data_IF_484518932278
#
_entry.id   IF_484518932278
#
_cell.length_a   1.000
_cell.length_b   1.000
_cell.length_c   1.000
_cell.angle_alpha   90.00
_cell.angle_beta   90.00
_cell.angle_gamma   90.00
#
_symmetry.space_group_name_H-M   'P 1'
#
loop_
_entity.id
_entity.type
_entity.pdbx_description
1 polymer ?
#
# COMPACT_ATOMS: atom_id res chain seq x y z
N UNK A 1 54.39 38.74 -53.09
CA UNK A 1 52.79 38.73 -54.24
C UNK A 1 51.38 38.63 -52.90
N UNK A 2 50.92 39.15 -52.05
CA UNK A 2 49.64 39.46 -51.56
C UNK A 2 48.36 38.60 -52.11
N UNK A 3 48.26 37.52 -51.38
CA UNK A 3 47.00 35.98 -51.17
C UNK A 3 46.09 36.92 -51.12
N UNK A 4 45.27 37.54 -51.78
CA UNK A 4 43.57 38.25 -51.63
C UNK A 4 43.17 37.20 -51.16
N UNK A 5 42.80 36.54 -49.46
CA UNK A 5 42.04 36.09 -49.07
C UNK A 5 40.76 36.31 -49.27
N UNK A 6 39.49 35.06 -50.66
CA UNK A 6 38.24 35.91 -50.29
C UNK A 6 37.51 36.26 -49.40
N UNK A 7 36.99 36.94 -48.88
CA UNK A 7 36.31 37.40 -47.67
C UNK A 7 34.85 36.84 -47.36
N UNK A 8 34.24 36.19 -48.45
CA UNK A 8 33.10 35.55 -49.11
C UNK A 8 33.16 34.00 -48.12
N UNK A 9 34.32 33.61 -48.26
CA UNK A 9 34.86 31.94 -48.23
C UNK A 9 35.00 31.97 -46.07
N UNK A 10 35.60 33.32 -45.99
CA UNK A 10 35.58 33.07 -44.74
C UNK A 10 34.44 33.60 -43.58
N UNK A 11 33.86 34.18 -44.25
CA UNK A 11 31.91 34.53 -43.79
C UNK A 11 31.26 32.62 -43.75
N UNK A 12 31.25 31.86 -44.93
CA UNK A 12 30.86 31.07 -44.91
C UNK A 12 31.31 29.52 -43.85
N UNK A 13 32.15 30.23 -44.02
CA UNK A 13 33.03 28.87 -42.47
C UNK A 13 32.88 29.09 -41.36
N UNK A 14 32.80 30.75 -41.09
CA UNK A 14 32.27 30.58 -39.71
C UNK A 14 30.76 30.96 -39.26
N UNK A 15 29.62 30.96 -40.23
CA UNK A 15 28.37 31.02 -40.64
C UNK A 15 28.23 28.96 -39.90
N UNK A 16 28.69 28.38 -40.83
CA UNK A 16 28.77 26.72 -40.55
C UNK A 16 29.37 26.55 -39.01
N UNK A 17 30.65 27.02 -39.04
CA UNK A 17 30.54 26.79 -37.58
C UNK A 17 29.92 27.29 -35.97
N UNK A 18 29.40 28.30 -36.59
CA UNK A 18 28.55 28.69 -35.45
C UNK A 18 27.16 27.94 -35.22
N UNK A 19 26.76 27.49 -36.75
CA UNK A 19 25.24 26.39 -36.93
C UNK A 19 25.80 25.00 -35.95
N UNK A 20 26.96 24.95 -36.37
CA UNK A 20 27.27 23.71 -35.77
C UNK A 20 27.22 23.68 -33.89
N UNK A 21 27.99 25.16 -33.68
CA UNK A 21 28.01 24.70 -32.00
C UNK A 21 26.79 25.20 -31.32
N UNK A 22 25.65 25.84 -32.58
CA UNK A 22 24.51 26.17 -32.00
C UNK A 22 23.46 24.74 -31.56
N UNK A 23 23.74 23.93 -32.60
CA UNK A 23 23.16 22.60 -32.31
C UNK A 23 23.69 21.92 -31.20
N UNK A 24 24.96 21.67 -31.45
CA UNK A 24 25.61 21.10 -30.25
C UNK A 24 25.13 21.70 -28.69
N UNK A 25 25.24 22.64 -28.38
CA UNK A 25 24.88 23.32 -27.30
C UNK A 25 22.76 22.89 -27.29
N UNK A 26 22.34 22.98 -28.35
CA UNK A 26 21.09 22.81 -28.15
C UNK A 26 20.94 21.03 -27.69
N UNK A 27 21.60 19.98 -28.89
CA UNK A 27 21.81 18.50 -28.29
C UNK A 27 21.66 18.25 -26.80
N UNK A 28 23.20 19.34 -26.01
CA UNK A 28 23.15 19.06 -24.52
C UNK A 28 22.43 19.80 -23.56
N UNK A 29 21.59 20.19 -24.35
CA UNK A 29 20.29 20.94 -23.05
C UNK A 29 18.86 19.96 -23.18
N UNK A 30 18.89 19.34 -24.73
CA UNK A 30 17.92 18.20 -24.47
C UNK A 30 18.66 17.20 -23.89
N UNK A 31 19.55 16.78 -23.49
CA UNK A 31 19.63 15.31 -22.60
C UNK A 31 19.57 15.64 -21.21
N UNK A 32 19.11 16.89 -20.87
CA UNK A 32 19.26 17.03 -19.41
C UNK A 32 17.44 17.12 -18.55
N UNK A 33 16.61 16.80 -19.61
CA UNK A 33 15.08 17.11 -19.15
C UNK A 33 14.71 15.65 -19.27
N UNK A 34 15.07 14.59 -18.78
CA UNK A 34 14.24 13.74 -18.60
C UNK A 34 13.18 13.81 -17.53
N UNK A 35 11.91 14.30 -17.63
CA UNK A 35 11.38 14.00 -16.19
C UNK A 35 11.26 12.86 -15.68
N UNK A 36 11.67 12.87 -14.10
CA UNK A 36 11.22 11.88 -13.34
C UNK A 36 10.30 11.14 -13.33
N UNK A 37 9.77 10.86 -14.49
CA UNK A 37 7.96 9.86 -14.46
C UNK A 37 9.03 9.07 -13.73
N UNK A 38 7.63 9.07 -12.83
CA UNK A 38 7.71 7.67 -11.50
C UNK A 38 7.23 6.61 -12.02
N UNK A 39 8.09 6.54 -12.94
CA UNK A 39 7.30 4.90 -14.03
C UNK A 39 7.46 3.94 -12.73
N UNK A 40 6.05 3.32 -12.74
CA UNK A 40 6.39 2.06 -12.01
C UNK A 40 7.27 0.97 -12.45
N UNK A 41 7.85 0.41 -11.81
CA UNK A 41 8.64 -0.79 -12.42
C UNK A 41 8.58 -2.21 -12.79
N UNK A 42 8.07 -2.56 -13.65
CA UNK A 42 7.96 -4.09 -13.71
C UNK A 42 8.27 -5.08 -12.45
N UNK A 43 7.34 -5.44 -11.93
CA UNK A 43 8.20 -6.37 -10.76
C UNK A 43 9.45 -6.91 -10.95
N UNK A 44 9.39 -7.59 -12.29
CA UNK A 44 11.30 -8.47 -12.72
C UNK A 44 12.01 -7.59 -12.85
N UNK A 45 12.05 -6.04 -12.68
CA UNK A 45 12.78 -5.01 -12.58
C UNK A 45 13.35 -4.94 -11.32
N UNK A 46 12.16 -4.63 -10.85
CA UNK A 46 12.23 -4.59 -9.51
C UNK A 46 13.00 -5.62 -8.57
N UNK A 47 12.90 -6.64 -8.81
CA UNK A 47 13.52 -7.60 -8.11
C UNK A 47 15.25 -7.77 -8.69
N UNK A 48 15.61 -7.41 -9.77
CA UNK A 48 17.15 -7.32 -10.54
C UNK A 48 17.55 -6.20 -9.73
N UNK A 49 17.18 -4.85 -9.52
CA UNK A 49 17.50 -4.08 -8.99
C UNK A 49 17.78 -4.40 -7.45
N UNK A 50 16.72 -4.95 -6.35
CA UNK A 50 16.70 -5.10 -4.94
C UNK A 50 18.26 -6.24 -5.23
N UNK A 51 18.15 -7.32 -6.05
CA UNK A 51 19.01 -8.26 -5.96
C UNK A 51 20.32 -7.91 -6.22
N UNK A 52 20.62 -6.70 -6.80
CA UNK A 52 22.00 -5.67 -7.16
C UNK A 52 22.33 -5.30 -6.11
N UNK A 53 21.56 -4.85 -4.90
CA UNK A 53 21.92 -4.62 -3.50
C UNK A 53 21.89 -5.77 -2.84
N UNK A 54 23.49 -5.92 -2.02
CA UNK A 54 23.77 -6.61 -1.44
C UNK A 54 22.34 -6.97 -0.11
N UNK A 55 21.91 -6.00 0.65
CA UNK A 55 21.72 -5.77 1.61
C UNK A 55 19.64 -6.37 1.26
N UNK A 56 19.26 -5.55 0.30
CA UNK A 56 17.76 -5.91 -0.18
C UNK A 56 18.26 -7.70 -0.45
N UNK A 57 18.61 -7.90 -1.16
CA UNK A 57 19.20 -9.27 -1.84
C UNK A 57 19.00 -10.32 -0.60
N UNK A 58 19.71 -9.87 0.52
CA UNK A 58 19.38 -11.31 1.72
C UNK A 58 18.49 -10.94 2.32
N UNK A 59 17.78 -9.37 2.08
CA UNK A 59 16.49 -9.53 2.72
C UNK A 59 15.41 -10.12 2.17
N UNK A 60 15.47 -9.74 0.66
CA UNK A 60 14.45 -10.62 -0.19
C UNK A 60 14.42 -12.12 -0.52
N UNK A 61 15.74 -12.52 -0.24
CA UNK A 61 15.94 -14.45 0.62
C UNK A 61 15.15 -14.54 1.65
N UNK A 62 15.48 -13.74 2.54
CA UNK A 62 14.20 -14.00 4.32
C UNK A 62 13.16 -13.90 3.65
N UNK A 63 12.19 -12.70 3.00
CA UNK A 63 10.99 -12.87 2.95
C UNK A 63 10.59 -14.00 1.77
N UNK A 64 11.00 -14.74 1.47
CA UNK A 64 11.04 -15.61 0.21
C UNK A 64 10.55 -16.80 0.92
N UNK A 65 11.84 -17.25 2.24
CA UNK A 65 11.23 -18.72 2.92
C UNK A 65 10.65 -17.82 3.94
N UNK A 66 10.39 -16.92 5.08
CA UNK A 66 9.50 -16.96 5.28
C UNK A 66 7.89 -16.85 5.19
N UNK A 67 7.90 -15.87 3.87
CA UNK A 67 6.63 -15.98 3.51
C UNK A 67 6.54 -17.25 2.57
N UNK A 68 6.90 -17.88 2.39
CA UNK A 68 6.47 -19.33 1.67
C UNK A 68 5.41 -19.81 2.01
N UNK A 69 4.91 -20.48 2.75
CA UNK A 69 3.57 -20.84 3.68
C UNK A 69 2.19 -20.19 2.90
N UNK A 70 2.88 -18.76 3.26
CA UNK A 70 1.47 -18.19 2.56
C UNK A 70 1.09 -18.00 0.87
N UNK A 71 2.31 -17.48 0.57
CA UNK A 71 2.62 -17.41 -0.99
C UNK A 71 2.03 -18.63 -1.96
N UNK A 72 2.45 -19.98 -1.14
CA UNK A 72 1.80 -21.32 -1.77
C UNK A 72 0.43 -21.30 -1.34
N UNK A 73 -0.07 -20.67 -0.47
CA UNK A 73 -1.67 -20.94 -0.23
C UNK A 73 -1.61 -21.95 1.22
N UNK A 74 -0.39 -22.43 1.73
CA UNK A 74 -1.12 -23.53 2.59
C UNK A 74 -1.41 -22.33 3.84
N UNK A 75 -0.90 -21.53 4.12
CA UNK A 75 -1.65 -20.79 5.79
C UNK A 75 -2.88 -19.17 4.97
N UNK A 76 -3.56 -19.26 5.26
CA UNK A 76 -4.37 -17.53 5.42
C UNK A 76 -4.37 -16.91 6.05
N UNK A 77 -3.25 -17.33 7.69
CA UNK A 77 -3.03 -16.13 8.74
C UNK A 77 -1.37 -15.94 8.27
N UNK A 78 -0.76 -14.55 8.33
CA UNK A 78 0.58 -14.59 8.57
C UNK A 78 1.34 -14.92 9.26
N UNK A 79 2.27 -15.65 9.60
CA UNK A 79 3.60 -15.49 10.48
C UNK A 79 4.27 -14.14 11.25
N UNK A 80 4.19 -14.16 12.08
CA UNK A 80 5.28 -13.10 12.45
C UNK A 80 6.19 -13.38 12.10
N UNK A 81 7.06 -14.02 11.70
CA UNK A 81 8.56 -14.45 10.71
C UNK A 81 8.19 -13.26 9.25
N UNK A 82 7.34 -14.13 8.45
CA UNK A 82 6.78 -13.43 7.49
C UNK A 82 6.56 -11.54 7.86
N UNK A 83 6.23 -11.67 8.63
CA UNK A 83 5.54 -9.49 8.68
C UNK A 83 7.31 -8.99 8.78
N UNK A 84 7.94 -9.69 9.96
CA UNK A 84 9.40 -8.89 10.33
C UNK A 84 9.72 -9.20 8.78
N UNK A 85 10.08 -10.04 8.18
CA UNK A 85 10.80 -10.12 6.87
C UNK A 85 10.55 -9.25 6.29
N UNK A 86 9.21 -8.83 5.87
CA UNK A 86 8.45 -7.70 4.72
C UNK A 86 9.24 -6.45 5.42
N UNK A 87 8.52 -6.52 6.93
CA UNK A 87 9.71 -4.86 7.32
C UNK A 87 11.05 -4.48 6.91
N UNK A 88 11.57 -5.94 7.25
CA UNK A 88 13.19 -5.92 7.16
C UNK A 88 13.42 -5.36 5.66
N UNK A 89 12.55 -5.97 4.70
CA UNK A 89 13.16 -5.73 3.28
C UNK A 89 12.40 -4.72 2.68
N UNK A 90 11.14 -3.47 3.14
CA UNK A 90 10.91 -2.07 3.08
C UNK A 90 11.92 -1.33 3.63
N UNK A 91 12.67 -1.75 4.54
CA UNK A 91 13.69 -1.34 5.30
C UNK A 91 15.30 -0.51 4.17
N UNK A 92 15.00 -1.69 3.24
CA UNK A 92 16.51 -1.26 2.43
C UNK A 92 15.94 -0.36 1.10
N UNK A 93 16.73 -0.19 0.08
CA UNK A 93 16.98 0.76 -0.48
C UNK A 93 15.77 0.56 -1.92
N UNK A 94 16.01 -0.22 -2.42
CA UNK A 94 15.43 -0.94 -3.62
C UNK A 94 14.14 -2.06 -2.71
N UNK A 95 14.25 -2.51 -1.63
CA UNK A 95 12.58 -2.79 -1.14
C UNK A 95 11.56 -2.25 -0.98
N UNK A 96 11.43 -1.30 -1.03
CA UNK A 96 9.66 -0.78 -0.99
C UNK A 96 9.42 -0.94 -2.68
N UNK A 97 10.31 -0.74 -3.92
CA UNK A 97 9.86 -0.73 -5.54
C UNK A 97 9.24 -1.83 -6.01
N UNK A 98 9.14 -3.46 -4.72
CA UNK A 98 9.14 -4.65 -5.12
C UNK A 98 7.50 -4.85 -4.66
N UNK A 99 7.11 -3.58 -3.61
CA UNK A 99 5.52 -3.56 -3.61
C UNK A 99 4.89 -2.93 -4.37
N UNK A 100 5.03 -1.12 -4.87
CA UNK A 100 4.40 -0.54 -5.94
C UNK A 100 4.93 -1.36 -7.56
N UNK A 101 5.77 -2.13 -7.49
CA UNK A 101 5.74 -2.43 -9.57
C UNK A 101 4.64 -3.33 -9.68
N UNK A 102 4.98 -2.81 -11.05
CA UNK A 102 3.50 -3.49 -11.93
C UNK A 102 3.83 -5.02 -12.91
N UNK A 103 2.78 -6.47 -12.15
CA UNK A 103 3.06 -7.27 -12.80
C UNK A 103 3.11 -7.71 -14.34
N UNK A 104 2.35 -6.82 -15.12
CA UNK A 104 1.97 -6.70 -16.59
C UNK A 104 1.11 -7.95 -16.75
N UNK A 105 1.12 -8.66 -17.64
CA UNK A 105 0.21 -10.03 -17.37
C UNK A 105 1.00 -11.61 -16.85
N UNK A 106 2.19 -10.98 -16.08
CA UNK A 106 1.96 -12.45 -15.62
C UNK A 106 1.19 -12.72 -14.09
N UNK A 107 0.39 -13.67 -14.25
CA UNK A 107 -0.45 -14.13 -13.26
C UNK A 107 0.47 -14.71 -11.87
N UNK A 108 1.36 -15.46 -12.26
CA UNK A 108 2.02 -15.79 -10.97
C UNK A 108 2.34 -14.62 -10.05
N UNK A 109 2.83 -13.53 -10.66
CA UNK A 109 3.06 -12.10 -9.44
C UNK A 109 2.00 -11.66 -9.44
N UNK A 110 1.03 -11.35 -9.99
CA UNK A 110 -0.34 -10.98 -9.61
C UNK A 110 -1.13 -11.27 -8.19
N UNK A 111 -0.47 -13.15 -8.05
CA UNK A 111 -1.52 -14.21 -6.77
C UNK A 111 -0.34 -13.63 -5.68
N UNK A 112 0.86 -13.67 -6.34
CA UNK A 112 2.19 -13.60 -5.37
C UNK A 112 1.41 -12.12 -4.35
N UNK A 113 1.14 -11.01 -5.22
CA UNK A 113 1.14 -9.67 -4.53
C UNK A 113 -0.02 -9.64 -3.64
N UNK A 114 -1.04 -10.36 -4.18
CA UNK A 114 -2.47 -10.60 -3.68
C UNK A 114 -2.28 -11.53 -2.32
N UNK A 115 -1.66 -12.70 -2.04
CA UNK A 115 -1.10 -13.89 -1.36
C UNK A 115 -0.71 -12.84 -0.10
N UNK A 116 0.02 -11.93 -0.46
CA UNK A 116 1.02 -11.27 0.69
C UNK A 116 0.57 -9.56 1.20
N UNK A 117 -0.28 -9.31 0.26
CA UNK A 117 -1.08 -8.21 0.91
C UNK A 117 -1.23 -8.18 2.25
N UNK A 118 -1.48 -9.40 3.10
CA UNK A 118 -2.61 -9.18 4.44
C UNK A 118 -1.34 -9.23 4.98
N UNK A 119 -0.67 -9.75 4.47
CA UNK A 119 0.49 -9.75 5.76
C UNK A 119 1.47 -8.14 5.78
N UNK A 120 1.25 -7.65 4.45
CA UNK A 120 2.21 -6.17 4.70
C UNK A 120 1.55 -5.55 6.13
N UNK A 121 3.02 -5.08 6.83
CA UNK A 121 2.48 -3.95 7.44
C UNK A 121 2.26 -2.42 6.95
N UNK A 122 0.95 -2.06 7.79
CA UNK A 122 0.79 -0.47 7.30
C UNK A 122 1.75 0.69 7.36
N UNK A 123 3.07 0.15 7.47
CA UNK A 123 4.07 1.10 7.80
C UNK A 123 4.84 1.88 7.18
N UNK A 124 4.30 2.07 5.88
CA UNK A 124 4.90 3.19 4.68
C UNK A 124 3.67 4.23 4.59
N UNK A 125 3.15 4.55 5.65
CA UNK A 125 2.07 5.90 5.40
C UNK A 125 3.17 6.80 6.42
N UNK A 126 2.78 7.89 5.57
CA UNK A 126 3.16 8.82 6.33
C UNK A 126 2.52 9.54 7.32
N UNK A 127 2.68 9.93 8.39
CA UNK A 127 2.16 10.50 9.05
C UNK A 127 1.39 11.64 9.16
N UNK A 128 -0.07 11.91 9.32
CA UNK A 128 -1.12 12.08 8.99
C UNK A 128 -0.54 14.12 9.62
N UNK A 129 0.50 13.70 10.58
CA UNK A 129 1.07 15.45 11.26
C UNK A 129 1.99 15.68 10.19
N UNK A 130 2.67 15.21 9.52
CA UNK A 130 3.25 15.60 8.20
C UNK A 130 2.41 15.67 7.00
N UNK A 131 1.61 14.65 6.81
CA UNK A 131 0.86 15.57 5.36
C UNK A 131 0.12 16.36 5.66
N UNK A 132 -0.05 17.05 7.02
CA UNK A 132 -1.23 18.08 7.35
C UNK A 132 -0.04 19.17 7.12
N UNK A 133 1.13 19.06 7.79
CA UNK A 133 2.22 20.28 7.32
C UNK A 133 2.51 19.97 5.74
N UNK A 134 3.19 19.26 4.85
CA UNK A 134 2.67 19.31 3.22
C UNK A 134 1.38 20.17 2.64
N UNK A 135 0.01 19.98 2.97
CA UNK A 135 -1.05 20.41 2.61
C UNK A 135 -1.07 22.08 3.04
N UNK A 136 -0.75 22.35 4.13
CA UNK A 136 -0.54 23.55 4.77
C UNK A 136 0.12 24.42 4.19
N UNK A 137 1.77 24.23 3.44
CA UNK A 137 2.25 24.47 2.82
C UNK A 137 2.12 24.54 1.40
N UNK A 138 1.21 24.04 0.49
CA UNK A 138 0.59 24.30 -0.53
C UNK A 138 -0.47 24.92 -0.51
N UNK A 139 -1.03 26.68 -1.56
CA UNK A 139 -1.83 27.28 -1.19
C UNK A 139 -3.48 26.73 -1.73
N UNK A 140 -3.48 25.79 -2.91
CA UNK A 140 -4.21 24.76 -3.07
C UNK A 140 -5.15 23.75 -2.11
N UNK A 141 -4.09 23.14 -1.14
CA UNK A 141 -4.22 22.27 -0.62
C UNK A 141 -5.26 23.15 0.74
N UNK A 142 -4.58 24.16 1.08
CA UNK A 142 -4.32 24.96 2.46
C UNK A 142 -5.56 25.43 2.57
N UNK A 143 -6.28 25.41 1.07
CA UNK A 143 -7.65 26.26 0.75
C UNK A 143 -8.40 25.30 0.96
N UNK A 144 -8.84 24.22 0.42
CA UNK A 144 -9.62 22.95 0.28
C UNK A 144 -9.16 22.53 2.10
N UNK A 145 -8.45 22.67 2.87
CA UNK A 145 -8.03 21.83 4.07
C UNK A 145 -9.13 23.22 4.75
N UNK A 146 -9.58 24.09 4.59
CA UNK A 146 -10.04 24.99 5.42
C UNK A 146 -11.80 25.03 5.14
N UNK A 147 -12.06 24.86 3.72
CA UNK A 147 -12.98 24.57 3.60
C UNK A 147 -13.73 23.10 4.00
N UNK A 148 -12.75 22.39 3.96
CA UNK A 148 -13.73 20.81 4.86
C UNK A 148 -14.03 21.15 6.07
N UNK A 149 -13.07 21.61 6.47
CA UNK A 149 -12.99 22.18 8.60
C UNK A 149 -14.45 22.92 8.40
N UNK A 150 -14.61 23.72 7.74
CA UNK A 150 -16.05 24.25 7.78
C UNK A 150 -17.20 23.77 7.17
N UNK A 151 -17.31 22.66 6.52
CA UNK A 151 -18.38 22.06 5.41
C UNK A 151 -18.67 20.77 6.07
N UNK A 152 -17.51 20.34 6.62
CA UNK A 152 -18.02 18.78 7.29
C UNK A 152 -17.54 19.14 9.01
N UNK A 153 -17.56 20.11 9.41
CA UNK A 153 -17.38 20.19 11.02
C UNK A 153 -18.60 19.35 11.64
N UNK A 154 -19.95 18.96 11.45
CA UNK A 154 -20.94 18.09 11.98
C UNK A 154 -20.74 16.96 11.97
N UNK A 155 -20.04 16.71 10.79
CA UNK A 155 -18.72 14.77 10.67
C UNK A 155 -18.34 14.78 11.79
N UNK A 156 -17.81 15.57 12.82
CA UNK A 156 -17.03 16.22 14.14
C UNK A 156 -17.73 15.91 15.13
N UNK A 157 -18.71 15.90 15.12
CA UNK A 157 -20.03 15.74 16.10
C UNK A 157 -20.58 14.26 15.85
N UNK A 158 -20.37 13.30 14.91
CA UNK A 158 -20.92 12.43 14.87
C UNK A 158 -22.64 12.15 14.16
N UNK A 159 -22.83 13.73 13.62
CA UNK A 159 -23.41 13.34 12.63
C UNK A 159 -23.61 13.23 10.65
N UNK A 160 -24.29 12.92 10.59
CA UNK A 160 -24.72 11.95 9.14
C UNK A 160 -23.72 13.49 7.94
N UNK A 161 -23.35 12.48 7.13
CA UNK A 161 -22.51 12.91 6.03
C UNK A 161 -23.24 14.21 5.25
N UNK A 162 -23.19 15.52 5.26
CA UNK A 162 -24.25 16.41 4.53
C UNK A 162 -23.63 16.49 2.70
N UNK A 163 -24.26 16.92 1.96
CA UNK A 163 -23.89 16.91 0.36
C UNK A 163 -23.20 17.67 -0.14
N UNK A 164 -22.62 18.98 0.88
CA UNK A 164 -22.05 20.33 0.92
C UNK A 164 -20.34 19.37 1.11
N UNK A 165 -20.46 18.29 2.75
CA UNK A 165 -19.14 17.88 2.60
C UNK A 165 -18.64 17.07 2.12
N UNK A 166 -19.67 16.10 1.01
CA UNK A 166 -19.00 14.98 0.14
C UNK A 166 -18.47 15.83 -0.77
N UNK A 167 -18.82 17.07 -1.01
CA UNK A 167 -18.63 17.66 -2.34
C UNK A 167 -17.04 18.88 -1.89
N UNK A 168 -16.94 19.04 -1.09
CA UNK A 168 -15.84 18.97 -0.48
C UNK A 168 -14.41 18.12 -0.46
N UNK A 169 -15.31 17.07 0.37
CA UNK A 169 -14.48 15.66 0.53
C UNK A 169 -14.04 15.19 -1.38
N UNK A 170 -14.58 15.21 -2.38
CA UNK A 170 -14.19 15.10 -3.57
C UNK A 170 -13.46 15.73 -4.18
N UNK A 171 -13.38 16.95 -3.84
CA UNK A 171 -12.14 18.56 -4.48
C UNK A 171 -11.28 18.10 -3.98
N UNK A 172 -10.96 17.71 -2.35
CA UNK A 172 -9.75 17.40 -1.66
C UNK A 172 -9.12 16.26 -2.07
N UNK A 173 -10.18 15.05 -2.90
CA UNK A 173 -9.36 14.02 -3.63
C UNK A 173 -8.76 14.19 -4.88
N UNK A 174 -9.12 15.63 -5.27
CA UNK A 174 -8.35 15.53 -6.96
C UNK A 174 -7.22 16.54 -6.57
N UNK A 175 -6.81 17.33 -5.21
CA UNK A 175 -5.58 17.89 -4.90
C UNK A 175 -4.67 16.13 -4.42
N UNK A 176 -3.66 16.55 -5.26
CA UNK A 176 -2.54 15.82 -4.78
C UNK A 176 -1.70 15.46 -3.34
N UNK A 177 -1.51 16.82 -2.95
CA UNK A 177 -1.18 16.69 -1.53
C UNK A 177 -2.43 16.11 -0.47
N UNK A 178 -3.48 16.96 -0.60
CA UNK A 178 -4.56 16.18 -0.10
C UNK A 178 -4.82 15.26 0.06
N UNK A 179 -4.79 13.84 -0.63
CA UNK A 179 -4.65 12.19 -1.11
C UNK A 179 -3.55 11.85 0.08
N UNK A 180 -2.69 12.42 0.34
CA UNK A 180 -2.10 12.19 1.62
C UNK A 180 -2.15 12.20 2.93
N UNK A 181 -3.03 13.07 3.41
CA UNK A 181 -3.98 13.01 4.48
C UNK A 181 -5.11 11.79 4.28
N UNK A 182 -5.95 11.28 3.43
CA UNK A 182 -6.48 10.22 2.68
C UNK A 182 -5.93 8.54 3.95
N UNK A 183 -4.57 8.81 3.06
CA UNK A 183 -3.61 7.47 3.65
C UNK A 183 -3.01 7.38 4.62
N UNK A 184 -2.82 8.62 5.46
CA UNK A 184 -1.82 8.92 6.17
C UNK A 184 -1.80 7.53 7.40
N UNK A 185 -1.13 7.70 8.53
CA UNK A 185 -1.53 7.01 9.67
C UNK A 185 -1.55 8.56 11.16
N UNK A 186 -2.46 8.25 11.67
CA UNK A 186 -2.76 9.12 13.02
C UNK A 186 -1.40 8.91 13.90
N UNK A 187 -0.90 10.47 14.05
CA UNK A 187 0.06 10.47 14.79
C UNK A 187 0.13 11.91 15.47
N UNK A 188 1.30 11.79 16.56
CA UNK A 188 1.66 13.55 17.55
C UNK A 188 0.19 13.27 18.27
N UNK A 189 0.22 14.47 18.77
CA UNK A 189 -1.10 14.82 20.05
C UNK A 189 -2.08 14.76 19.69
N UNK A 190 -3.01 15.26 18.48
CA UNK A 190 -3.76 14.63 17.82
C UNK A 190 -4.64 13.51 17.12
N UNK A 191 -3.62 12.42 18.01
CA UNK A 191 -4.12 11.03 17.50
C UNK A 191 -5.39 10.11 17.37
N UNK A 192 -6.11 10.73 18.94
CA UNK A 192 -7.06 10.48 19.11
C UNK A 192 -8.34 10.96 18.23
N UNK A 193 -8.09 12.39 17.83
CA UNK A 193 -9.16 13.21 17.14
C UNK A 193 -9.03 12.55 16.07
N UNK A 194 -7.72 12.59 15.11
CA UNK A 194 -7.44 11.83 13.77
C UNK A 194 -8.07 10.32 13.65
N UNK A 195 -7.95 9.83 14.26
CA UNK A 195 -8.59 8.08 14.42
C UNK A 195 -10.22 8.95 14.21
N UNK A 196 -10.91 9.46 15.35
CA UNK A 196 -12.45 9.39 15.04
C UNK A 196 -12.68 10.05 14.20
N UNK A 197 -12.35 11.02 13.70
CA UNK A 197 -12.74 11.90 12.14
C UNK A 197 -12.53 10.69 11.00
N UNK A 198 -11.14 9.86 10.98
CA UNK A 198 -11.15 9.03 10.01
C UNK A 198 -12.32 7.51 9.96
N UNK A 199 -12.67 7.20 10.97
CA UNK A 199 -13.72 6.80 11.49
C UNK A 199 -14.69 6.80 11.11
N UNK A 200 -15.06 8.32 11.73
CA UNK A 200 -16.44 8.95 11.23
C UNK A 200 -16.94 9.36 9.79
N UNK A 201 -15.85 9.60 9.15
CA UNK A 201 -15.54 9.74 7.45
C UNK A 201 -16.15 8.55 7.04
N UNK A 202 -15.55 7.31 7.32
CA UNK A 202 -15.61 6.44 6.73
C UNK A 202 -17.05 6.07 7.06
N UNK A 203 -17.89 6.45 7.67
CA UNK A 203 -19.56 5.82 8.36
C UNK A 203 -20.41 6.36 7.86
N UNK A 204 -20.02 7.74 7.56
CA UNK A 204 -21.13 8.61 7.06
C UNK A 204 -21.36 8.83 5.65
N UNK A 205 -20.03 8.68 5.60
CA UNK A 205 -20.10 9.45 3.87
C UNK A 205 -19.27 8.21 2.80
N UNK A 206 -18.72 6.87 3.08
CA UNK A 206 -19.01 6.25 2.01
C UNK A 206 -19.15 4.88 2.24
N UNK A 207 -20.15 4.72 3.50
CA UNK A 207 -21.10 3.46 3.79
C UNK A 207 -21.85 3.65 2.75
N UNK A 208 -23.08 2.47 1.59
CA UNK A 208 -23.24 2.66 0.42
C UNK A 208 -24.44 3.53 0.40
N UNK A 209 -24.85 3.83 -0.95
CA UNK A 209 -26.00 4.64 -1.43
C UNK A 209 -27.02 3.65 -1.77
N UNK A 210 -27.84 3.26 -0.54
CA UNK A 210 -29.33 3.24 0.00
C UNK A 210 -29.55 3.89 1.20
N UNK A 211 -30.12 4.68 0.73
CA UNK A 211 -31.14 5.37 1.98
C UNK A 211 -31.67 6.39 1.56
N UNK A 212 -31.92 6.88 0.72
CA UNK A 212 -33.16 7.80 -0.21
C UNK A 212 -34.66 7.58 0.31
N UNK A 213 -35.65 8.31 0.34
CA UNK A 213 -36.74 7.76 1.31
C UNK A 213 -36.93 6.92 2.44
N UNK A 214 -37.53 7.15 3.63
CA UNK A 214 -38.91 7.81 3.43
C UNK A 214 -39.55 7.43 5.16
N UNK A 215 -40.28 8.17 5.76
CA UNK A 215 -41.37 7.48 6.47
C UNK A 215 -41.84 6.06 6.52
N UNK A 216 -41.63 5.54 7.48
CA UNK A 216 -42.62 4.72 8.20
C UNK A 216 -42.16 4.13 9.74
N UNK A 217 -42.92 4.58 10.89
CA UNK A 217 -43.03 3.71 11.73
C UNK A 217 -43.43 2.65 11.81
N UNK A 218 -42.34 1.64 12.29
CA UNK A 218 -43.26 0.38 12.59
C UNK A 218 -42.27 -0.25 13.31
N UNK A 219 -42.64 -0.87 14.20
CA UNK A 219 -41.88 -0.82 15.68
C UNK A 219 -41.52 -2.36 15.72
N UNK A 220 -40.79 -3.36 15.63
CA UNK A 220 -40.85 -4.48 16.07
C UNK A 220 -39.63 -4.85 16.60
N UNK A 221 -40.11 -4.69 17.76
CA UNK A 221 -39.56 -5.69 19.47
C UNK A 221 -39.00 -6.98 19.03
N UNK A 222 -37.66 -7.08 19.11
CA UNK A 222 -37.00 -8.54 19.17
C UNK A 222 -35.89 -7.95 20.35
N UNK A 223 -36.00 -8.27 21.11
CA UNK A 223 -35.33 -8.73 22.91
C UNK A 223 -34.87 -9.71 22.16
N UNK A 224 -33.50 -10.09 22.13
CA UNK A 224 -32.94 -11.71 22.43
C UNK A 224 -31.71 -11.68 23.06
N UNK A 225 -32.09 -12.19 24.80
CA UNK A 225 -31.43 -11.85 25.82
C UNK A 225 -29.92 -12.66 25.52
N UNK A 226 -28.99 -11.79 26.30
CA UNK A 226 -27.45 -12.24 26.22
C UNK A 226 -27.35 -12.82 27.92
N UNK A 227 -27.36 -13.73 28.08
CA UNK A 227 -27.10 -14.30 29.49
C UNK A 227 -25.89 -15.09 29.49
N UNK A 228 -24.48 -14.55 30.06
CA UNK A 228 -23.38 -15.24 30.02
C UNK A 228 -23.36 -16.36 30.80
N UNK A 229 -22.60 -16.87 30.40
CA UNK A 229 -21.64 -18.15 31.32
C UNK A 229 -20.49 -18.83 31.14
N UNK A 230 -19.79 -18.25 32.68
CA UNK A 230 -18.28 -18.37 32.11
C UNK A 230 -18.09 -19.62 33.09
N UNK A 231 -17.04 -20.34 32.00
CA UNK A 231 -16.37 -21.42 32.81
C UNK A 231 -16.52 -22.49 33.70
N UNK A 232 -16.04 -23.99 32.57
CA UNK A 232 -15.14 -24.46 33.01
C UNK A 232 -13.97 -25.53 32.02
N UNK A 233 -12.58 -25.27 32.73
CA UNK A 233 -11.70 -26.00 31.78
C UNK A 233 -11.70 -27.82 32.19
N UNK A 234 -11.80 -28.40 30.91
CA UNK A 234 -10.91 -30.26 31.38
C UNK A 234 -11.02 -30.70 29.80
N UNK A 235 -9.96 -30.98 29.77
CA UNK A 235 -9.80 -32.26 28.94
C UNK A 235 -10.19 -32.92 27.94
N UNK A 236 -9.65 -32.73 26.29
CA UNK A 236 -9.71 -33.06 25.59
C UNK A 236 -8.41 -34.08 24.72
N UNK A 237 -7.97 -35.11 25.70
CA UNK A 237 -6.71 -35.82 25.74
C UNK A 237 -7.19 -37.08 25.00
N UNK A 238 -8.19 -37.34 24.69
CA UNK A 238 -8.48 -38.88 24.65
C UNK A 238 -8.39 -39.07 23.25
N UNK A 239 -8.28 -38.66 22.28
CA UNK A 239 -8.26 -39.17 20.71
C UNK A 239 -7.02 -39.57 20.47
N UNK A 240 -5.71 -39.45 21.45
CA UNK A 240 -4.79 -40.48 20.81
C UNK A 240 -4.77 -41.91 21.18
N UNK A 241 -6.07 -41.78 22.30
CA UNK A 241 -5.80 -43.58 22.93
C UNK A 241 -6.67 -44.50 22.25
N UNK A 242 -7.32 -44.10 20.87
CA UNK A 242 -8.27 -45.01 20.85
C UNK A 242 -7.37 -45.63 19.54
N UNK A 243 -6.89 -44.91 19.01
CA UNK A 243 -5.97 -45.12 17.63
C UNK A 243 -4.50 -45.81 18.16
N UNK A 244 -4.25 -45.74 19.50
CA UNK A 244 -3.51 -46.94 19.81
C UNK A 244 -3.03 -48.25 20.34
N UNK A 245 -4.71 -48.20 20.41
CA UNK A 245 -5.23 -50.04 21.04
C UNK A 245 -5.59 -50.78 20.05
N UNK A 246 -6.09 -49.84 18.50
CA UNK A 246 -6.40 -50.75 17.23
C UNK A 246 -5.08 -51.35 16.61
N UNK A 247 -3.69 -50.77 16.86
CA UNK A 247 -2.50 -51.39 16.41
C UNK A 247 -2.17 -52.34 16.80
N UNK A 248 -2.11 -52.32 18.81
CA UNK A 248 -1.52 -53.52 19.25
C UNK A 248 -2.47 -54.86 19.43
N UNK A 249 -3.59 -54.48 19.17
CA UNK A 249 -4.76 -55.79 18.63
C UNK A 249 -4.59 -57.04 17.49
N UNK A 250 -3.97 -55.80 15.91
CA UNK A 250 -4.08 -56.43 14.86
C UNK A 250 -2.53 -57.03 14.86
N UNK A 251 -1.39 -56.42 15.60
CA UNK A 251 -0.15 -57.43 16.08
C UNK A 251 0.32 -58.50 16.43
N UNK A 252 -0.93 -58.64 17.50
CA UNK A 252 -1.05 -59.87 18.28
C UNK A 252 -2.05 -61.44 17.92
N UNK A 253 -3.19 -60.74 16.85
CA UNK A 253 -3.88 -61.69 16.12
C UNK A 253 -2.83 -62.34 15.01
N UNK A 254 -2.13 -61.35 14.10
CA UNK A 254 -1.20 -62.34 13.33
C UNK A 254 -0.17 -62.94 13.84
N UNK A 255 0.45 -62.59 15.17
CA UNK A 255 1.08 -63.68 15.75
C UNK A 255 0.42 -65.10 15.98
N UNK A 256 -0.72 -64.96 16.20
CA UNK A 256 -1.38 -66.21 16.29
C UNK A 256 -1.45 -66.89 15.40
N UNK A 257 -2.16 -66.32 14.26
CA UNK A 257 -2.22 -66.97 12.60
C UNK A 257 -0.81 -67.76 12.24
N UNK A 258 0.56 -67.54 12.25
CA UNK A 258 1.60 -67.99 11.82
C UNK A 258 1.85 -68.82 13.07
N UNK A 259 1.80 -69.47 13.85
CA UNK A 259 2.36 -70.77 14.82
C UNK A 259 1.49 -71.65 14.76
#
# INVERSE_FOLDING_TARGET
MAQSGNPAVTLRLHILILSIGCALICFSRLSTASPAHNQRLICWQAIMKCQGEPECHYAYTQYLHACGPVINGNRKKCPSHCISSIIQLNLTVNGPALEDCECSSDTLCKMTKRAIEPCMPRTSHMGCSEARKQCEMDPECSAAMRDYLYHCRKLFGGERCSDNCRRVITNMHSIPKAQLLDTCVCDGTERAICEYVKVSMKNFCFTDRYGGSGFSDTEDDFEDDYETDYEDEESDAWDLRAHKFSIVVSTILTIFILR
#
